data_IF_333442594420
#
_entry.id   IF_333442594420
#
_cell.length_a   1.000
_cell.length_b   1.000
_cell.length_c   1.000
_cell.angle_alpha   90.00
_cell.angle_beta   90.00
_cell.angle_gamma   90.00
#
_symmetry.space_group_name_H-M   'P 1'
#
loop_
_entity.id
_entity.type
_entity.pdbx_description
1 polymer ?
#
# COMPACT_ATOMS: atom_id res chain seq x y z
N UNK A 1 24.51 -27.97 -4.60
CA UNK A 1 24.19 -26.69 -5.64
C UNK A 1 23.19 -26.11 -4.77
N UNK A 2 22.25 -26.33 -3.50
CA UNK A 2 21.20 -26.26 -2.81
C UNK A 2 21.96 -24.60 -2.18
N UNK A 3 23.71 -25.00 -1.05
CA UNK A 3 24.20 -24.94 -0.25
C UNK A 3 24.75 -23.08 -1.07
N UNK A 4 25.19 -23.10 -2.20
CA UNK A 4 25.83 -21.87 -2.85
C UNK A 4 24.40 -21.38 -3.43
N UNK A 5 22.99 -21.12 -3.22
CA UNK A 5 21.92 -20.40 -3.73
C UNK A 5 21.30 -20.03 -2.02
N UNK A 6 21.65 -20.03 -0.99
CA UNK A 6 21.45 -19.99 0.34
C UNK A 6 22.62 -18.19 0.97
N UNK A 7 23.93 -18.96 0.31
CA UNK A 7 24.84 -18.24 0.54
C UNK A 7 24.76 -16.81 -0.18
N UNK A 8 24.03 -17.31 -1.72
CA UNK A 8 24.39 -15.71 -2.44
C UNK A 8 22.89 -14.99 -1.75
N UNK A 9 21.95 -15.75 -1.71
CA UNK A 9 20.46 -15.04 -0.84
C UNK A 9 21.25 -14.13 0.65
N UNK A 10 21.38 -14.75 1.17
CA UNK A 10 22.40 -14.19 2.67
C UNK A 10 23.13 -13.06 2.50
N UNK A 11 23.93 -12.92 1.40
CA UNK A 11 24.57 -12.12 1.21
C UNK A 11 23.92 -10.57 0.45
N UNK A 12 22.97 -11.13 -0.44
CA UNK A 12 21.96 -9.94 -0.87
C UNK A 12 21.36 -9.50 0.08
N UNK A 13 20.81 -9.90 1.20
CA UNK A 13 20.15 -9.29 1.95
C UNK A 13 20.96 -8.59 2.96
N UNK A 14 21.77 -8.88 3.23
CA UNK A 14 23.11 -8.26 3.94
C UNK A 14 23.49 -7.00 3.68
N UNK A 15 23.57 -6.99 1.95
CA UNK A 15 23.72 -6.19 1.52
C UNK A 15 22.82 -5.12 1.16
N UNK A 16 21.83 -5.06 1.16
CA UNK A 16 19.94 -4.19 1.14
C UNK A 16 20.02 -4.21 2.12
N UNK A 17 20.24 -4.66 3.54
CA UNK A 17 20.17 -4.39 4.86
C UNK A 17 21.13 -2.85 5.19
N UNK A 18 22.37 -3.16 4.64
CA UNK A 18 22.87 -1.91 4.65
C UNK A 18 22.98 -0.75 3.74
N UNK A 19 22.67 -1.23 2.39
CA UNK A 19 22.28 0.25 1.92
C UNK A 19 21.00 1.12 1.98
N UNK A 20 20.01 0.24 2.76
CA UNK A 20 18.98 0.90 3.43
C UNK A 20 19.20 1.55 4.99
N UNK A 21 19.99 0.88 5.48
CA UNK A 21 19.50 1.49 7.36
C UNK A 21 20.74 2.73 7.00
N UNK A 22 21.51 3.37 6.03
CA UNK A 22 22.34 4.70 5.77
C UNK A 22 21.34 5.78 5.09
N UNK A 23 20.30 5.25 5.00
CA UNK A 23 19.15 6.47 4.66
C UNK A 23 18.46 6.76 5.10
N UNK A 24 19.02 7.56 6.70
CA UNK A 24 18.37 8.65 7.35
C UNK A 24 18.06 9.85 6.53
N UNK A 25 16.94 10.03 6.57
CA UNK A 25 16.35 11.33 5.51
C UNK A 25 17.39 12.37 6.15
N UNK A 26 17.80 13.48 5.70
CA UNK A 26 18.41 13.97 6.23
C UNK A 26 17.57 15.33 5.91
N UNK A 27 17.28 15.99 7.10
CA UNK A 27 15.69 17.40 7.34
C UNK A 27 16.47 18.29 7.58
N UNK A 28 16.51 19.73 6.88
CA UNK A 28 17.40 20.63 7.43
C UNK A 28 15.94 21.12 8.43
N UNK A 29 16.68 21.19 9.74
CA UNK A 29 15.50 22.12 10.55
C UNK A 29 14.82 23.29 10.70
N UNK A 30 15.61 23.88 9.90
CA UNK A 30 15.41 25.73 9.54
C UNK A 30 14.23 25.77 8.33
N UNK A 31 14.13 24.49 7.93
CA UNK A 31 13.20 24.55 7.12
C UNK A 31 11.43 24.36 7.87
N UNK A 32 10.66 25.37 7.29
CA UNK A 32 9.31 25.40 7.76
C UNK A 32 8.51 24.17 7.24
N UNK A 33 7.75 23.36 8.13
CA UNK A 33 7.37 22.26 7.78
C UNK A 33 6.26 22.36 6.48
N UNK A 34 6.06 22.08 5.48
CA UNK A 34 5.00 21.88 4.60
C UNK A 34 4.53 20.63 4.73
N UNK A 35 2.56 20.98 4.64
CA UNK A 35 2.31 19.65 4.22
C UNK A 35 1.04 19.45 2.79
N UNK A 36 2.37 18.50 2.58
CA UNK A 36 1.77 18.07 0.75
C UNK A 36 0.33 17.21 1.04
N UNK A 37 -0.63 18.16 0.38
CA UNK A 37 -2.53 17.15 0.46
C UNK A 37 -2.23 17.05 -1.14
N UNK A 38 -2.00 15.62 -1.73
CA UNK A 38 -2.57 15.13 -2.72
C UNK A 38 -3.73 15.30 -3.87
N UNK A 39 -4.12 15.36 -5.04
CA UNK A 39 -5.12 15.42 -5.35
C UNK A 39 -5.97 14.28 -5.44
N UNK A 40 -7.09 14.12 -5.97
CA UNK A 40 -7.44 13.03 -6.99
C UNK A 40 -6.59 11.91 -7.18
N UNK A 41 -6.16 10.65 -7.10
CA UNK A 41 -5.63 9.55 -6.92
C UNK A 41 -4.00 10.41 -7.06
N UNK A 42 -3.60 10.92 -6.43
CA UNK A 42 -2.01 11.36 -6.37
C UNK A 42 -2.04 10.61 -4.65
N UNK A 43 -2.19 9.74 -4.23
CA UNK A 43 -1.81 8.84 -3.80
C UNK A 43 -1.78 7.41 -3.90
N UNK A 44 -1.00 6.53 -3.02
CA UNK A 44 -1.03 5.50 -3.60
C UNK A 44 -2.20 4.70 -2.45
N UNK A 45 -2.83 3.43 -3.00
CA UNK A 45 -4.18 2.78 -2.23
C UNK A 45 -3.36 1.40 -1.93
N UNK A 46 -3.87 1.12 -0.90
CA UNK A 46 -3.69 -0.56 -0.80
C UNK A 46 -4.65 -0.89 -0.54
N UNK A 47 -5.05 -2.30 -0.52
CA UNK A 47 -6.07 -3.03 -0.04
C UNK A 47 -5.38 -3.79 1.19
N UNK A 48 -6.34 -4.14 2.22
CA UNK A 48 -5.93 -5.48 3.06
C UNK A 48 -6.39 -6.29 3.39
N UNK A 49 -6.22 -7.76 2.91
CA UNK A 49 -7.07 -8.70 3.28
C UNK A 49 -7.23 -8.94 4.74
N UNK A 50 -8.60 -8.88 5.43
CA UNK A 50 -8.61 -8.74 6.74
C UNK A 50 -8.60 -10.41 7.42
N UNK A 51 -8.53 -11.25 6.21
CA UNK A 51 -8.66 -12.92 6.77
C UNK A 51 -7.07 -13.07 6.88
N UNK A 52 -6.19 -12.91 6.05
CA UNK A 52 -4.95 -13.05 5.43
C UNK A 52 -3.81 -11.96 6.34
N UNK A 53 -4.34 -11.43 6.71
CA UNK A 53 -3.62 -9.81 6.91
C UNK A 53 -2.86 -8.96 5.29
N UNK A 54 -2.84 -9.39 4.49
CA UNK A 54 -2.09 -9.36 3.11
C UNK A 54 -2.83 -8.10 2.65
N UNK A 55 -0.80 -7.08 2.38
CA UNK A 55 -1.47 -5.90 2.12
C UNK A 55 -1.14 -5.65 0.08
N UNK A 56 -2.31 -5.41 -0.52
CA UNK A 56 -1.71 -5.44 -1.65
C UNK A 56 -2.04 -4.03 -2.23
N UNK A 57 -1.08 -3.09 -2.97
CA UNK A 57 -1.33 -2.10 -3.52
C UNK A 57 -2.06 -2.23 -4.77
N UNK A 58 -3.11 -1.47 -5.19
CA UNK A 58 -4.19 -1.56 -6.09
C UNK A 58 -3.89 -0.49 -7.07
N UNK A 59 -3.31 1.18 -6.22
CA UNK A 59 -2.86 2.07 -7.09
C UNK A 59 -1.69 2.76 -6.52
N UNK A 60 -1.16 3.32 -7.21
CA UNK A 60 -0.77 3.36 -8.96
C UNK A 60 0.02 1.86 -8.80
N UNK A 61 -0.53 1.17 -10.07
CA UNK A 61 0.16 -0.28 -10.87
C UNK A 61 0.27 0.53 -12.60
N UNK A 62 1.39 0.03 -12.81
CA UNK A 62 1.40 0.10 -13.71
C UNK A 62 0.90 -1.66 -14.93
N UNK A 63 1.08 -2.22 -14.17
CA UNK A 63 0.13 -3.39 -15.35
C UNK A 63 -1.16 -4.05 -14.32
N UNK A 64 -2.06 -4.33 -15.20
CA UNK A 64 -3.19 -5.03 -13.92
C UNK A 64 -4.17 -4.01 -13.50
N UNK A 65 -3.75 -2.85 -13.83
CA UNK A 65 -4.23 -1.46 -12.71
C UNK A 65 -6.07 -1.01 -13.25
N UNK A 66 -6.20 -1.29 -14.09
CA UNK A 66 -7.67 -1.46 -14.94
C UNK A 66 -8.29 -2.59 -14.21
N UNK A 67 -7.94 -3.84 -13.80
CA UNK A 67 -8.67 -4.96 -13.55
C UNK A 67 -8.81 -4.70 -12.24
N UNK A 68 -7.39 -4.97 -11.84
CA UNK A 68 -7.55 -4.71 -9.92
C UNK A 68 -8.51 -3.42 -9.33
N UNK A 69 -8.06 -2.21 -10.31
CA UNK A 69 -9.18 -1.03 -9.62
C UNK A 69 -10.85 -1.52 -10.20
N UNK A 70 -11.19 -1.82 -11.35
CA UNK A 70 -12.43 -2.28 -11.49
C UNK A 70 -13.10 -3.47 -10.44
N UNK A 71 -12.31 -4.06 -9.98
CA UNK A 71 -12.54 -5.68 -9.21
C UNK A 71 -12.62 -5.16 -7.74
N UNK A 72 -11.54 -4.02 -7.31
CA UNK A 72 -11.11 -3.97 -5.51
C UNK A 72 -11.92 -2.44 -5.28
N UNK A 73 -12.43 -1.31 -6.19
CA UNK A 73 -12.26 -0.55 -6.02
C UNK A 73 -13.95 -0.01 -6.40
N UNK A 74 -14.98 -0.56 -5.73
CA UNK A 74 -16.11 0.29 -5.41
C UNK A 74 -16.58 0.49 -4.30
N UNK A 75 -17.41 1.26 -3.68
CA UNK A 75 -18.06 1.65 -2.28
C UNK A 75 -19.73 1.37 -2.56
N UNK A 76 -20.25 0.77 -1.60
CA UNK A 76 -21.71 0.56 -1.58
C UNK A 76 -22.30 1.40 -0.64
N UNK A 77 -23.16 2.61 -1.12
CA UNK A 77 -23.67 3.73 -0.19
C UNK A 77 -24.73 3.08 0.69
N UNK A 78 -24.97 2.91 2.12
CA UNK A 78 -25.98 2.75 2.62
C UNK A 78 -26.79 3.69 3.21
N UNK A 79 -27.77 3.63 2.07
CA UNK A 79 -29.30 4.77 2.35
C UNK A 79 -29.22 5.15 3.63
N UNK A 80 -29.29 4.77 4.52
CA UNK A 80 -30.35 4.27 5.92
C UNK A 80 -29.24 4.81 6.89
N UNK A 81 -28.47 4.62 6.75
CA UNK A 81 -26.86 5.19 7.99
C UNK A 81 -25.98 6.69 7.32
N UNK A 82 -26.48 7.15 5.70
CA UNK A 82 -26.23 7.72 5.28
C UNK A 82 -24.53 7.81 4.80
N UNK A 83 -23.55 6.57 5.35
CA UNK A 83 -22.48 6.23 5.26
C UNK A 83 -22.35 5.87 4.26
N UNK A 84 -21.24 5.58 3.58
CA UNK A 84 -20.71 5.06 2.43
C UNK A 84 -19.67 4.13 3.12
N UNK A 85 -20.02 2.89 3.29
CA UNK A 85 -19.27 1.78 3.96
C UNK A 85 -18.71 1.26 2.24
N UNK A 86 -17.37 1.46 2.71
CA UNK A 86 -16.56 0.84 1.84
C UNK A 86 -16.41 -0.40 2.02
N UNK A 87 -16.72 -1.24 1.21
CA UNK A 87 -17.16 -3.10 1.51
C UNK A 87 -16.81 -3.49 -0.40
N UNK A 88 -15.87 -3.98 -0.60
CA UNK A 88 -15.12 -4.43 -1.73
C UNK A 88 -15.48 -5.81 -2.07
N UNK A 89 -16.50 -5.96 -3.05
CA UNK A 89 -16.98 -7.78 -3.02
C UNK A 89 -16.17 -8.14 -3.92
N UNK A 90 -14.96 -8.79 -3.97
CA UNK A 90 -14.51 -10.25 -4.82
C UNK A 90 -14.35 -11.06 -3.62
N UNK A 91 -14.02 -10.54 -2.38
CA UNK A 91 -13.96 -11.97 -1.45
C UNK A 91 -14.55 -10.94 -0.18
N UNK A 92 -15.46 -11.67 0.59
CA UNK A 92 -16.51 -10.71 1.64
C UNK A 92 -15.02 -10.57 2.98
N UNK A 93 -13.81 -10.31 2.68
CA UNK A 93 -13.12 -9.81 3.38
C UNK A 93 -12.06 -9.22 3.08
N UNK A 94 -11.87 -8.74 1.98
CA UNK A 94 -11.01 -7.26 1.56
C UNK A 94 -11.31 -5.80 2.09
N UNK A 95 -10.70 -5.20 3.25
CA UNK A 95 -11.11 -3.53 3.16
C UNK A 95 -9.46 -3.06 3.04
N UNK A 96 -9.76 -1.44 2.39
CA UNK A 96 -9.19 -0.57 2.22
C UNK A 96 -9.31 0.17 3.33
N UNK A 97 -8.20 -0.17 3.97
CA UNK A 97 -8.16 1.34 5.31
C UNK A 97 -7.48 2.85 5.22
N UNK A 98 -8.32 3.33 4.34
CA UNK A 98 -8.54 4.54 4.27
C UNK A 98 -9.15 5.29 5.00
N UNK A 99 -7.78 5.96 5.97
CA UNK A 99 -8.33 6.76 6.98
C UNK A 99 -8.92 8.23 6.65
N UNK A 100 -10.45 7.88 5.99
CA UNK A 100 -10.41 9.36 6.08
C UNK A 100 -11.37 9.93 7.43
N UNK A 101 -10.48 10.96 7.94
CA UNK A 101 -10.36 11.96 9.19
C UNK A 101 -11.93 12.75 8.88
#
# INVERSE_FOLDING_TARGET
>A
MAILLEEIIRSVEAFLKLKNSNQKPYVDPNLDPVLLVPGIAGSILNAVDHETGHEERVWVRIFGADHEFRTKMWSRFDPSTGKKNVFFCLHPHLIIHKHCN
#
